data_IF_894614602610
#
_entry.id   IF_894614602610
#
_cell.length_a   1.000
_cell.length_b   1.000
_cell.length_c   1.000
_cell.angle_alpha   90.00
_cell.angle_beta   90.00
_cell.angle_gamma   90.00
#
_symmetry.space_group_name_H-M   'P 1'
#
loop_
_entity.id
_entity.type
_entity.pdbx_description
1 polymer ?
#
# COMPACT_ATOMS: atom_id res chain seq x y z
N UNK A 1 -9.01 -11.18 -5.03
CA UNK A 1 -8.92 -10.02 -5.03
C UNK A 1 -7.56 -9.00 -3.75
N UNK A 2 -7.85 -10.02 -2.59
CA UNK A 2 -7.30 -10.34 -1.17
C UNK A 2 -5.65 -10.66 -1.57
N UNK A 3 -5.44 -11.97 -2.32
CA UNK A 3 -4.30 -12.44 -2.59
C UNK A 3 -3.52 -11.62 -3.74
N UNK A 4 -3.65 -11.09 -4.20
CA UNK A 4 -3.07 -10.28 -4.95
C UNK A 4 -2.91 -8.87 -4.53
N UNK A 5 -3.63 -8.19 -3.37
CA UNK A 5 -3.24 -7.48 -2.09
C UNK A 5 -2.14 -7.88 -1.58
N UNK A 6 -1.97 -8.92 -1.10
CA UNK A 6 -1.12 -9.69 0.12
C UNK A 6 0.06 -9.60 -0.81
N UNK A 7 -0.10 -9.78 -2.11
CA UNK A 7 1.00 -10.18 -3.12
C UNK A 7 1.89 -8.77 -3.36
N UNK A 8 1.06 -8.13 -3.91
CA UNK A 8 1.75 -6.57 -4.16
C UNK A 8 2.15 -6.16 -2.74
N UNK A 9 1.48 -6.07 -1.58
CA UNK A 9 2.34 -5.73 -0.15
C UNK A 9 3.23 -6.10 0.52
N UNK A 10 3.44 -7.62 -0.21
CA UNK A 10 4.99 -8.23 0.35
C UNK A 10 5.86 -8.16 -0.52
N UNK A 11 5.88 -7.52 -1.87
CA UNK A 11 6.53 -7.31 -3.19
C UNK A 11 6.86 -5.87 -2.72
N UNK A 12 6.17 -4.63 -2.16
CA UNK A 12 6.11 -3.22 -1.59
C UNK A 12 7.62 -2.88 -0.89
N UNK A 13 7.06 -4.16 0.70
CA UNK A 13 7.43 -3.98 1.63
C UNK A 13 8.65 -4.30 1.36
N UNK A 14 9.17 -5.50 0.77
CA UNK A 14 10.68 -6.00 0.53
C UNK A 14 10.95 -4.82 -0.18
N UNK A 15 10.39 -4.87 -1.39
CA UNK A 15 11.35 -3.13 -2.36
C UNK A 15 12.04 -2.48 -0.93
N UNK A 16 10.90 -1.85 0.01
CA UNK A 16 11.40 -0.75 0.84
C UNK A 16 12.57 -1.08 1.67
N UNK A 17 12.38 -2.28 2.05
CA UNK A 17 13.20 -2.88 3.10
C UNK A 17 14.87 -2.77 2.33
N UNK A 18 14.92 -3.49 0.96
CA UNK A 18 15.86 -3.48 0.36
C UNK A 18 16.63 -2.44 -0.40
N UNK A 19 15.62 -1.39 -0.06
CA UNK A 19 16.70 -0.31 -0.67
C UNK A 19 17.13 0.98 0.71
N UNK A 20 16.81 -0.11 1.92
CA UNK A 20 17.10 0.59 3.05
C UNK A 20 16.30 1.93 3.71
N UNK A 21 14.92 1.80 2.81
CA UNK A 21 14.34 2.88 3.37
C UNK A 21 13.90 2.81 4.58
N UNK A 22 13.82 4.06 5.65
CA UNK A 22 13.13 3.68 6.67
C UNK A 22 12.04 4.77 6.47
N UNK A 23 10.66 4.43 7.57
CA UNK A 23 9.66 5.68 7.97
C UNK A 23 10.09 6.76 8.66
N UNK A 24 9.64 8.01 8.57
CA UNK A 24 9.90 8.75 9.83
C UNK A 24 9.03 8.21 11.30
N UNK A 25 9.54 8.16 12.39
CA UNK A 25 9.10 7.51 13.31
C UNK A 25 7.90 7.93 14.06
N UNK A 26 6.79 9.20 13.24
CA UNK A 26 5.59 9.53 13.70
C UNK A 26 5.06 9.60 12.38
N UNK A 27 5.23 8.86 11.78
CA UNK A 27 4.27 8.22 10.47
C UNK A 27 2.98 7.19 10.84
N UNK A 28 2.16 7.40 10.71
CA UNK A 28 0.87 6.47 11.00
C UNK A 28 0.86 5.16 9.93
N UNK A 29 1.06 5.52 9.00
CA UNK A 29 1.02 4.52 7.47
C UNK A 29 2.79 4.51 7.41
N UNK A 30 3.10 3.06 7.03
CA UNK A 30 4.43 3.02 6.10
C UNK A 30 4.13 3.67 5.17
N UNK A 31 5.71 3.78 3.97
CA UNK A 31 5.40 3.60 2.42
C UNK A 31 5.16 2.38 1.91
N UNK A 32 5.08 1.57 2.53
CA UNK A 32 5.26 0.45 1.49
C UNK A 32 3.27 0.24 1.53
N UNK A 33 2.63 0.85 2.58
CA UNK A 33 0.99 0.53 2.65
C UNK A 33 0.89 1.85 1.87
N UNK A 34 1.35 3.31 1.81
CA UNK A 34 0.70 4.23 1.12
C UNK A 34 1.41 3.63 -0.53
N UNK A 35 2.13 3.08 -0.70
CA UNK A 35 2.21 2.98 -2.59
C UNK A 35 1.46 1.80 -2.48
N UNK A 36 0.48 0.76 -1.75
CA UNK A 36 -0.32 -0.33 -1.75
C UNK A 36 -1.90 0.49 -1.93
N UNK A 37 -2.20 1.35 -1.23
CA UNK A 37 -3.57 2.42 -1.65
C UNK A 37 -3.28 3.25 -3.03
N UNK A 38 -2.19 3.21 -3.50
CA UNK A 38 -2.12 4.11 -4.89
C UNK A 38 -1.98 2.98 -5.63
N UNK A 39 -1.89 1.96 -5.80
CA UNK A 39 -1.84 0.82 -6.60
C UNK A 39 -3.18 0.32 -6.43
N UNK A 40 -3.89 -0.12 -5.91
CA UNK A 40 -5.05 -0.79 -5.24
C UNK A 40 -5.99 0.28 -5.68
N UNK A 41 -5.83 1.02 -5.58
CA UNK A 41 -7.14 2.45 -6.31
C UNK A 41 -7.02 2.73 -8.04
N UNK A 42 -5.64 2.51 -8.53
CA UNK A 42 -5.85 2.54 -9.77
C UNK A 42 -5.96 1.38 -9.90
N UNK A 43 -5.46 -0.13 -9.80
CA UNK A 43 -5.86 -1.27 -10.28
C UNK A 43 -7.58 -1.82 -10.05
N UNK A 44 -8.08 -1.34 -9.15
CA UNK A 44 -9.60 -2.17 -8.63
C UNK A 44 -10.08 -0.58 -8.47
N UNK A 45 -9.96 0.76 -8.30
CA UNK A 45 -11.09 1.68 -8.72
C UNK A 45 -11.12 2.84 -9.68
N UNK A 46 -10.23 2.61 -10.62
CA UNK A 46 -10.52 3.39 -11.53
C UNK A 46 -9.55 4.33 -11.33
N UNK A 47 -8.44 4.69 -10.55
CA UNK A 47 -7.88 5.83 -9.74
C UNK A 47 -8.69 6.59 -8.47
N UNK A 48 -9.74 6.14 -8.14
CA UNK A 48 -10.02 7.03 -6.92
C UNK A 48 -9.26 6.67 -5.66
N UNK A 49 -8.21 6.55 -5.25
CA UNK A 49 -7.63 6.45 -4.23
C UNK A 49 -8.42 6.58 -2.57
N UNK A 50 -8.82 7.52 -2.46
CA UNK A 50 -10.04 7.84 -1.07
C UNK A 50 -10.93 6.40 -1.17
N UNK A 51 -11.21 5.85 -1.91
CA UNK A 51 -11.96 4.95 -2.13
C UNK A 51 -11.05 3.71 -1.50
N UNK A 52 -10.22 3.32 -2.28
CA UNK A 52 -8.59 2.61 -1.87
C UNK A 52 -8.57 2.15 -0.28
N UNK A 53 -8.49 3.62 0.00
CA UNK A 53 -7.93 3.87 1.50
C UNK A 53 -8.76 3.50 2.40
N UNK A 54 -10.00 3.98 1.79
CA UNK A 54 -11.17 3.44 2.59
C UNK A 54 -11.70 1.70 3.26
N UNK A 55 -11.75 0.81 1.78
CA UNK A 55 -11.07 -0.37 1.45
C UNK A 55 -10.38 -1.04 2.25
N UNK A 56 -8.72 -0.46 2.28
CA UNK A 56 -7.86 -1.27 3.10
C UNK A 56 -7.82 -0.59 4.21
N UNK A 57 -8.64 0.43 5.15
CA UNK A 57 -8.95 0.88 6.23
C UNK A 57 -9.89 -0.43 7.15
N UNK A 58 -11.08 -0.41 6.12
CA UNK A 58 -12.34 -1.41 7.05
C UNK A 58 -11.88 -2.76 6.75
N UNK A 59 -11.25 -3.00 6.15
CA UNK A 59 -10.85 -4.62 6.06
C UNK A 59 -9.50 -4.42 6.45
#
# INVERSE_FOLDING_TARGET
MEEQIIALYCLLDDYILSIGYKDWPNTKLSTSEMMLINLVGMRFFYGNIETSRKFLIEH
#
